data_IF_500783811037
#
_entry.id   IF_500783811037
#
_cell.length_a   1.000
_cell.length_b   1.000
_cell.length_c   1.000
_cell.angle_alpha   90.00
_cell.angle_beta   90.00
_cell.angle_gamma   90.00
#
_symmetry.space_group_name_H-M   'P 1'
#
loop_
_entity.id
_entity.type
_entity.pdbx_description
1 polymer ?
#
# COMPACT_ATOMS: atom_id res chain seq x y z
N UNK A 1 13.56 -0.52 7.80
CA UNK A 1 14.43 0.15 6.69
C UNK A 1 15.11 -1.21 6.06
N UNK A 2 15.78 -2.24 6.63
CA UNK A 2 16.42 -3.14 5.62
C UNK A 2 16.21 -4.05 5.20
N UNK A 3 14.65 -4.07 5.64
CA UNK A 3 13.69 -5.62 4.84
C UNK A 3 12.86 -4.37 3.55
N UNK A 4 12.89 -3.10 3.57
CA UNK A 4 12.51 -2.53 2.08
C UNK A 4 13.89 -2.14 1.48
N UNK A 5 15.14 -2.06 1.62
CA UNK A 5 16.40 -2.80 1.04
C UNK A 5 16.58 -3.75 0.21
N UNK A 6 15.93 -4.90 0.51
CA UNK A 6 16.21 -5.92 -0.02
C UNK A 6 17.94 -6.21 0.78
N UNK A 7 17.90 -5.88 2.30
CA UNK A 7 19.36 -6.30 2.62
C UNK A 7 18.85 -7.72 3.64
N UNK A 8 18.31 -9.06 2.68
CA UNK A 8 17.73 -9.87 3.56
C UNK A 8 19.20 -10.89 4.21
N UNK A 9 19.87 -10.84 3.42
CA UNK A 9 21.21 -11.66 4.00
C UNK A 9 21.43 -10.95 5.67
N UNK A 10 21.66 -9.98 6.08
CA UNK A 10 21.88 -8.98 6.84
C UNK A 10 20.56 -9.55 7.87
N UNK A 11 19.64 -9.29 7.25
CA UNK A 11 18.41 -9.48 8.67
C UNK A 11 18.52 -11.39 8.47
N UNK A 12 18.98 -11.97 7.82
CA UNK A 12 18.74 -13.49 8.44
C UNK A 12 19.80 -13.78 9.54
N UNK A 13 21.11 -13.32 9.05
CA UNK A 13 22.02 -13.42 9.63
C UNK A 13 21.79 -12.48 11.40
N UNK A 14 21.26 -11.93 11.31
CA UNK A 14 20.79 -11.53 12.25
C UNK A 14 19.43 -12.09 13.27
N UNK A 15 18.90 -12.78 12.73
CA UNK A 15 17.97 -13.75 12.96
C UNK A 15 18.32 -14.71 13.90
N UNK A 16 18.88 -15.40 12.80
CA UNK A 16 19.81 -16.57 12.96
C UNK A 16 20.84 -16.75 14.09
N UNK A 17 21.43 -15.53 14.57
CA UNK A 17 21.92 -15.60 15.95
C UNK A 17 21.75 -16.49 17.05
N UNK A 18 22.32 -17.01 17.83
CA UNK A 18 21.79 -17.36 18.82
C UNK A 18 21.23 -16.39 20.29
N UNK A 19 19.95 -16.08 20.10
CA UNK A 19 19.24 -15.67 21.34
C UNK A 19 19.06 -14.38 20.75
N UNK A 20 18.92 -13.86 19.05
CA UNK A 20 18.14 -13.02 18.54
C UNK A 20 17.19 -13.37 17.79
N UNK A 21 16.28 -14.44 17.55
CA UNK A 21 15.33 -14.77 16.89
C UNK A 21 14.04 -14.53 17.41
N UNK A 22 13.62 -14.46 19.02
CA UNK A 22 12.99 -13.50 19.92
C UNK A 22 12.58 -12.45 19.85
N UNK A 23 13.88 -11.39 19.75
CA UNK A 23 14.11 -10.05 19.88
C UNK A 23 13.11 -9.70 18.02
N UNK A 24 14.28 -10.16 17.38
CA UNK A 24 14.10 -9.93 16.17
C UNK A 24 11.98 -10.36 15.99
N UNK A 25 11.74 -11.52 16.10
CA UNK A 25 10.20 -11.90 16.33
C UNK A 25 9.33 -11.36 16.79
N UNK A 26 9.77 -10.05 17.92
CA UNK A 26 9.04 -8.70 18.64
C UNK A 26 8.76 -7.91 17.57
N UNK A 27 9.51 -7.48 16.31
CA UNK A 27 9.55 -6.24 15.57
C UNK A 27 8.60 -6.27 14.46
N UNK A 28 7.82 -7.82 14.87
CA UNK A 28 6.14 -8.15 14.27
C UNK A 28 5.32 -7.06 14.24
N UNK A 29 5.43 -6.84 16.23
CA UNK A 29 4.34 -6.57 16.70
C UNK A 29 5.50 -5.30 18.03
N UNK A 30 5.02 -4.28 18.11
CA UNK A 30 5.96 -3.71 18.56
C UNK A 30 5.58 -2.39 18.96
N UNK A 31 5.19 -1.82 20.12
CA UNK A 31 4.69 -2.38 21.64
C UNK A 31 3.09 -2.34 21.46
N UNK A 32 2.21 -3.38 22.01
CA UNK A 32 0.99 -2.98 22.29
C UNK A 32 0.20 -1.73 23.23
N UNK A 33 0.35 -0.71 22.61
CA UNK A 33 -0.62 0.55 22.85
C UNK A 33 -1.54 0.81 21.42
N UNK A 34 -2.44 0.78 21.55
CA UNK A 34 -3.85 1.13 21.01
C UNK A 34 -3.31 2.66 20.30
N UNK A 35 -3.33 2.45 18.85
CA UNK A 35 -4.21 1.74 17.91
C UNK A 35 -2.63 0.90 17.48
N UNK A 36 -3.70 -0.26 16.99
CA UNK A 36 -2.34 -1.76 16.90
C UNK A 36 -1.88 -1.46 15.52
N UNK A 37 -1.00 -2.07 15.23
CA UNK A 37 -0.07 -2.49 13.86
C UNK A 37 1.16 -1.62 13.79
N UNK A 38 1.83 -2.04 14.90
CA UNK A 38 3.62 -0.61 14.01
C UNK A 38 4.56 -2.49 14.34
N UNK A 39 5.44 -1.89 13.34
CA UNK A 39 6.61 -3.06 12.74
C UNK A 39 6.51 -3.83 11.50
N UNK A 40 7.24 -4.76 10.99
CA UNK A 40 6.73 -5.71 10.29
C UNK A 40 5.15 -6.02 9.66
N UNK A 41 4.40 -6.15 10.90
CA UNK A 41 2.78 -6.33 10.25
C UNK A 41 2.69 -5.67 9.77
N UNK A 42 2.92 -4.05 9.56
CA UNK A 42 2.01 -3.37 8.93
C UNK A 42 2.61 -2.64 7.51
N UNK A 43 4.10 -3.34 7.59
CA UNK A 43 4.93 -2.97 6.41
C UNK A 43 4.33 -4.19 4.94
N UNK A 44 4.18 -5.49 6.05
CA UNK A 44 3.54 -6.79 4.88
C UNK A 44 1.56 -6.21 4.30
N UNK A 45 1.08 -5.71 5.62
CA UNK A 45 -0.39 -5.52 5.40
C UNK A 45 -0.90 -4.43 4.46
N UNK A 46 0.09 -3.11 4.43
CA UNK A 46 -0.25 -2.35 2.97
C UNK A 46 0.73 -2.87 2.02
N UNK A 47 1.71 -3.38 1.91
CA UNK A 47 1.76 -4.19 0.76
C UNK A 47 1.23 -5.22 0.09
N UNK A 48 0.62 -6.00 1.24
CA UNK A 48 -0.59 -6.83 0.72
C UNK A 48 -2.03 -6.54 -0.01
N UNK A 49 -2.26 -5.72 1.10
CA UNK A 49 -3.49 -4.66 0.19
C UNK A 49 -3.63 -3.80 -0.92
N UNK A 50 -2.38 -3.51 -1.48
CA UNK A 50 -1.77 -2.56 -2.65
C UNK A 50 -2.36 -3.70 -3.42
N UNK A 51 -1.49 -4.85 -3.61
CA UNK A 51 -1.30 -5.72 -4.16
C UNK A 51 -2.50 -6.24 -4.91
N UNK A 52 -3.52 -6.76 -3.28
CA UNK A 52 -4.49 -7.22 -4.32
C UNK A 52 -5.43 -6.12 -4.20
N UNK A 53 -5.72 -4.99 -4.19
CA UNK A 53 -6.39 -4.14 -4.78
C UNK A 53 -6.78 -3.67 -5.74
N UNK A 54 -4.83 -3.38 -6.64
CA UNK A 54 -5.01 -3.18 -7.74
C UNK A 54 -4.77 -4.25 -8.65
N UNK A 55 -4.36 -5.67 -8.43
CA UNK A 55 -4.74 -7.00 -9.37
C UNK A 55 -6.21 -6.84 -9.37
N UNK A 56 -6.95 -6.86 -8.84
CA UNK A 56 -8.33 -6.76 -8.59
C UNK A 56 -8.91 -6.17 -9.48
N UNK A 57 -8.85 -4.82 -9.19
CA UNK A 57 -9.15 -3.50 -10.12
C UNK A 57 -8.48 -3.81 -11.45
N UNK A 58 -7.34 -4.15 -11.78
CA UNK A 58 -7.24 -4.10 -13.07
C UNK A 58 -7.81 -5.31 -14.08
N UNK A 59 -8.13 -6.29 -13.60
CA UNK A 59 -8.79 -7.37 -13.97
C UNK A 59 -10.55 -6.81 -14.60
N UNK A 60 -10.92 -6.40 -13.27
CA UNK A 60 -12.20 -5.11 -13.59
C UNK A 60 -12.19 -4.37 -14.73
N UNK A 61 -10.94 -3.36 -14.68
CA UNK A 61 -11.02 -2.45 -15.83
C UNK A 61 -10.56 -3.04 -17.47
N UNK A 62 -9.92 -4.33 -17.07
CA UNK A 62 -9.49 -5.07 -18.69
C UNK A 62 -10.94 -5.82 -18.63
N UNK A 63 -11.71 -6.23 -18.13
CA UNK A 63 -13.34 -7.17 -18.10
C UNK A 63 -13.52 -5.76 -18.95
N UNK A 64 -14.47 -4.61 -18.41
CA UNK A 64 -14.63 -3.50 -19.40
C UNK A 64 -14.57 -3.05 -20.38
N UNK A 65 -13.79 -2.76 -20.49
CA UNK A 65 -13.20 -2.54 -22.18
C UNK A 65 -13.51 -3.61 -22.90
N UNK A 66 -12.97 -5.10 -22.72
CA UNK A 66 -13.91 -6.15 -23.45
C UNK A 66 -15.41 -6.15 -23.61
N UNK A 67 -15.82 -5.97 -22.74
CA UNK A 67 -17.36 -5.59 -22.72
C UNK A 67 -18.42 -4.64 -23.34
N UNK A 68 -17.85 -3.30 -23.27
CA UNK A 68 -17.75 -2.19 -23.69
C UNK A 68 -17.33 -2.04 -25.45
N UNK A 69 -16.88 -2.89 -25.76
CA UNK A 69 -16.66 -2.85 -27.54
C UNK A 69 -17.66 -3.72 -27.99
N UNK A 70 -18.65 -4.48 -26.99
CA UNK A 70 -19.84 -5.53 -28.23
C UNK A 70 -21.29 -4.44 -27.30
N UNK A 71 -21.38 -3.57 -26.34
CA UNK A 71 -22.81 -2.62 -26.20
C UNK A 71 -22.29 -1.36 -26.03
N UNK A 72 -22.79 -0.24 -27.05
CA UNK A 72 -22.95 1.11 -26.90
C UNK A 72 -23.37 2.16 -26.32
N UNK A 73 -24.19 1.36 -25.38
CA UNK A 73 -25.59 2.20 -25.00
C UNK A 73 -25.25 2.26 -23.29
N UNK A 74 -24.41 1.45 -22.71
CA UNK A 74 -24.24 1.93 -21.01
C UNK A 74 -23.39 2.43 -20.45
N UNK A 75 -23.71 3.70 -20.49
CA UNK A 75 -23.24 5.29 -19.83
C UNK A 75 -23.36 4.95 -18.38
N UNK A 76 -22.49 3.90 -17.65
CA UNK A 76 -22.24 3.98 -16.51
C UNK A 76 -20.75 2.80 -16.07
N UNK A 77 -19.85 3.62 -16.82
CA UNK A 77 -18.56 3.92 -16.66
C UNK A 77 -18.43 3.96 -15.23
N UNK A 78 -18.30 3.59 -14.21
CA UNK A 78 -17.98 3.63 -12.77
C UNK A 78 -16.06 3.73 -12.50
N UNK A 79 -16.01 5.01 -12.91
CA UNK A 79 -14.51 4.90 -12.44
C UNK A 79 -14.03 4.52 -11.35
N UNK A 80 -12.74 2.80 -11.33
CA UNK A 80 -12.56 2.44 -10.41
C UNK A 80 -11.63 3.14 -9.20
N UNK A 81 -11.44 4.26 -9.40
CA UNK A 81 -10.59 5.34 -8.05
C UNK A 81 -12.02 6.15 -7.48
N UNK A 82 -13.11 5.28 -8.19
CA UNK A 82 -14.33 6.23 -7.11
C UNK A 82 -14.94 4.89 -5.83
N UNK A 83 -14.25 3.76 -6.22
CA UNK A 83 -14.58 2.48 -5.50
C UNK A 83 -14.02 2.96 -3.87
N UNK A 84 -14.61 2.76 -3.47
CA UNK A 84 -14.54 2.61 -1.53
C UNK A 84 -12.81 1.50 -1.39
N UNK A 85 -12.94 0.26 -1.99
CA UNK A 85 -11.77 -0.44 -2.33
C UNK A 85 -10.91 0.15 -2.27
N UNK A 86 -10.25 1.15 -3.74
CA UNK A 86 -9.61 1.85 -4.14
C UNK A 86 -8.87 3.25 -3.24
N UNK A 87 -9.88 3.73 -2.71
CA UNK A 87 -9.72 5.35 -1.52
C UNK A 87 -9.17 4.46 -0.63
N UNK A 88 -9.49 3.54 0.30
CA UNK A 88 -9.62 2.62 1.32
C UNK A 88 -8.02 2.31 1.55
N UNK A 89 -7.96 1.80 0.18
CA UNK A 89 -6.34 1.22 -0.15
C UNK A 89 -4.92 3.13 -0.15
N UNK A 90 -5.46 3.56 -0.65
CA UNK A 90 -4.55 4.47 -1.00
C UNK A 90 -4.41 5.26 0.14
N UNK A 91 -5.60 5.38 1.20
CA UNK A 91 -5.66 6.22 2.26
C UNK A 91 -4.75 5.74 3.34
N UNK A 92 -4.76 4.42 3.57
CA UNK A 92 -3.73 3.14 4.46
C UNK A 92 -2.78 3.33 4.02
N UNK A 93 -2.23 3.06 2.67
CA UNK A 93 -0.80 2.90 2.42
C UNK A 93 0.12 3.97 2.02
N UNK A 94 -0.60 5.16 1.91
CA UNK A 94 0.22 6.36 1.96
C UNK A 94 0.36 7.38 3.14
N UNK A 95 -0.98 6.91 3.76
CA UNK A 95 -1.09 8.34 5.07
C UNK A 95 0.02 8.12 5.90
N UNK A 96 0.14 9.20 7.09
CA UNK A 96 0.89 9.70 7.56
C UNK A 96 0.62 8.63 9.41
N UNK A 97 1.77 8.20 10.02
CA UNK A 97 2.05 8.07 11.22
C UNK A 97 3.24 7.88 11.91
N UNK A 98 2.99 7.67 13.05
CA UNK A 98 4.69 7.96 13.68
C UNK A 98 5.73 7.15 13.99
N UNK A 99 5.53 6.03 12.95
CA UNK A 99 6.50 5.15 12.19
C UNK A 99 6.26 4.68 11.01
N UNK A 100 6.20 5.46 9.78
CA UNK A 100 5.43 5.53 8.22
C UNK A 100 6.34 5.18 7.43
N UNK A 101 7.83 5.16 7.39
CA UNK A 101 8.85 4.33 6.40
C UNK A 101 8.45 3.60 6.03
N UNK A 102 7.63 2.53 5.94
CA UNK A 102 6.87 1.80 4.93
C UNK A 102 6.03 1.96 4.28
N UNK A 103 5.50 3.22 4.05
CA UNK A 103 4.48 4.22 3.55
C UNK A 103 5.13 4.85 1.96
N UNK A 104 6.82 5.24 2.48
CA UNK A 104 7.38 5.87 1.11
C UNK A 104 7.89 4.77 0.64
N UNK A 105 7.77 3.52 -0.25
CA UNK A 105 7.79 3.70 -1.99
C UNK A 105 5.68 3.38 -2.16
N UNK A 106 4.78 3.35 -1.54
CA UNK A 106 3.72 3.83 -1.64
C UNK A 106 3.56 5.04 -2.50
N UNK A 107 3.78 5.82 -1.36
CA UNK A 107 3.82 7.32 -1.49
C UNK A 107 4.53 8.00 -3.22
N UNK A 108 5.57 7.16 -2.83
CA UNK A 108 6.84 7.54 -4.90
C UNK A 108 5.79 7.09 -5.56
N UNK A 109 5.43 5.78 -5.57
CA UNK A 109 4.28 5.09 -6.27
C UNK A 109 3.13 6.05 -7.16
N UNK A 110 2.62 6.37 -6.22
CA UNK A 110 1.22 7.02 -6.26
C UNK A 110 1.70 8.36 -6.61
N UNK A 111 2.36 9.11 -6.26
CA UNK A 111 2.92 10.54 -5.93
C UNK A 111 1.90 11.57 -4.79
N UNK A 112 2.14 10.90 -3.82
CA UNK A 112 1.35 10.99 -2.65
C UNK A 112 2.24 11.49 -1.80
N UNK A 113 1.79 12.92 -1.06
CA UNK A 113 2.88 13.68 0.02
C UNK A 113 2.79 13.21 1.03
N UNK A 114 3.66 13.33 2.09
CA UNK A 114 3.83 13.29 3.28
C UNK A 114 2.17 13.99 4.06
N UNK A 115 1.33 13.40 4.94
CA UNK A 115 0.03 13.88 5.49
C UNK A 115 -1.03 14.34 4.45
N UNK A 116 -0.53 14.04 2.88
CA UNK A 116 -2.01 14.26 2.22
C UNK A 116 -2.83 13.37 2.38
N UNK A 117 -2.90 12.46 2.86
CA UNK A 117 -4.40 11.74 3.47
C UNK A 117 -4.18 11.25 4.97
N UNK A 118 -4.93 11.60 5.84
CA UNK A 118 -5.51 11.38 7.44
C UNK A 118 -5.63 9.95 8.01
N UNK A 119 -5.06 8.87 8.44
CA UNK A 119 -5.45 7.34 8.83
C UNK A 119 -6.10 7.28 9.96
N UNK A 120 -6.58 8.60 10.82
CA UNK A 120 -6.90 8.40 12.01
C UNK A 120 -8.45 7.54 12.02
N UNK A 121 -9.12 7.13 11.11
CA UNK A 121 -9.81 5.68 11.30
C UNK A 121 -9.76 5.52 9.36
N UNK A 122 -8.73 4.64 9.00
CA UNK A 122 -8.92 4.35 7.47
C UNK A 122 -9.64 3.42 7.38
N UNK A 123 -10.45 2.63 8.28
CA UNK A 123 -11.53 1.44 8.15
C UNK A 123 -12.43 2.27 8.09
N UNK A 124 -13.08 2.94 8.98
CA UNK A 124 -14.65 3.27 8.79
C UNK A 124 -14.94 4.55 8.06
N UNK A 125 -14.32 5.29 7.12
CA UNK A 125 -14.23 6.41 6.80
C UNK A 125 -15.45 6.56 5.81
N UNK A 126 -17.16 6.86 5.86
CA UNK A 126 -17.77 6.93 5.40
C UNK A 126 -17.81 7.69 4.24
N UNK A 127 -17.32 8.64 3.75
CA UNK A 127 -16.61 9.11 2.22
C UNK A 127 -16.35 8.67 1.13
N UNK A 128 -15.71 7.15 1.71
CA UNK A 128 -15.33 5.89 0.79
C UNK A 128 -16.51 5.73 -0.43
N UNK A 129 -16.11 5.51 -1.33
CA UNK A 129 -16.86 4.98 -2.51
C UNK A 129 -17.70 6.42 -2.57
N UNK A 130 -18.39 7.42 -2.28
CA UNK A 130 -19.42 8.62 -1.94
C UNK A 130 -18.00 9.80 -2.23
N UNK A 131 -17.03 10.23 -2.11
CA UNK A 131 -16.40 11.38 -2.56
C UNK A 131 -15.46 10.97 -3.40
N UNK A 132 -15.08 12.30 -4.08
CA UNK A 132 -13.42 12.10 -5.00
C UNK A 132 -12.13 11.99 -3.95
N UNK A 133 -11.86 11.68 -4.56
CA UNK A 133 -10.02 11.23 -3.65
C UNK A 133 -9.65 13.09 -3.60
N UNK A 134 -9.95 13.82 -4.42
CA UNK A 134 -9.65 15.36 -4.23
C UNK A 134 -9.87 15.84 -2.88
N UNK A 135 -11.02 15.17 -2.32
CA UNK A 135 -11.87 16.03 -1.14
C UNK A 135 -11.56 15.37 -0.02
N UNK A 136 -10.97 14.01 -0.26
CA UNK A 136 -10.41 12.85 0.77
C UNK A 136 -9.02 13.56 1.20
N UNK A 137 -8.52 14.66 0.50
CA UNK A 137 -6.97 15.28 0.63
C UNK A 137 -7.08 15.96 1.78
N UNK A 138 -6.31 15.85 2.67
CA UNK A 138 -6.26 16.85 3.95
C UNK A 138 -5.94 18.28 3.24
N UNK A 139 -6.70 19.36 3.87
CA UNK A 139 -6.35 20.85 3.15
C UNK A 139 -5.03 21.32 3.74
N UNK A 140 -4.06 20.85 4.33
CA UNK A 140 -2.92 21.43 4.89
C UNK A 140 -2.11 20.25 4.95
N UNK A 141 -0.84 20.96 4.30
CA UNK A 141 -0.20 21.52 3.43
C UNK A 141 -1.07 20.88 2.18
N UNK A 142 -1.95 20.78 2.00
CA UNK A 142 -2.54 19.96 0.22
C UNK A 142 -1.92 20.62 -0.66
N UNK A 143 -0.96 21.65 -0.79
CA UNK A 143 -0.30 22.33 -1.97
C UNK A 143 0.82 22.30 -2.13
N UNK A 144 1.56 21.09 -1.81
CA UNK A 144 2.93 20.72 -1.96
C UNK A 144 2.69 19.88 -2.78
N UNK A 145 2.71 20.75 -4.31
CA UNK A 145 2.97 20.03 -5.40
C UNK A 145 3.89 18.87 -5.48
N UNK A 146 3.87 17.43 -5.61
CA UNK A 146 4.98 16.93 -6.21
C UNK A 146 5.30 17.12 -7.26
N UNK A 147 6.92 17.30 -7.71
CA UNK A 147 7.37 17.18 -9.02
C UNK A 147 7.22 15.44 -9.45
N UNK A 148 6.64 16.08 -10.50
CA UNK A 148 7.29 14.49 -11.59
C UNK A 148 8.50 15.16 -12.34
N UNK A 149 9.32 14.19 -12.92
CA UNK A 149 10.53 14.25 -14.05
C UNK A 149 9.92 15.11 -14.99
N UNK A 150 8.94 14.90 -15.22
CA UNK A 150 8.56 16.11 -16.64
C UNK A 150 8.28 17.31 -15.85
N UNK A 151 8.45 18.06 -14.83
CA UNK A 151 7.60 18.77 -13.69
C UNK A 151 9.17 19.63 -13.85
N UNK A 152 10.05 18.89 -13.05
CA UNK A 152 11.43 18.63 -13.20
C UNK A 152 12.07 19.27 -14.51
N UNK A 153 12.25 18.72 -15.32
CA UNK A 153 12.15 19.06 -16.65
C UNK A 153 12.50 20.19 -17.07
N UNK A 154 10.87 20.95 -16.94
CA UNK A 154 10.23 22.29 -17.01
C UNK A 154 10.16 23.11 -16.14
N UNK A 155 10.82 23.13 -15.11
CA UNK A 155 10.66 23.70 -13.84
C UNK A 155 12.53 24.76 -14.27
N UNK A 156 13.98 23.37 -14.54
CA UNK A 156 14.96 23.39 -15.10
C UNK A 156 15.16 24.08 -16.20
N UNK A 157 14.29 24.15 -17.53
CA UNK A 157 14.23 24.49 -18.96
C UNK A 157 13.41 26.44 -18.48
N UNK A 158 12.64 26.30 -17.73
CA UNK A 158 12.27 27.82 -17.09
C UNK A 158 12.88 28.87 -16.50
N UNK A 159 14.04 28.11 -15.70
CA UNK A 159 15.33 28.65 -15.12
C UNK A 159 16.09 28.95 -15.80
N UNK A 160 16.42 28.11 -16.77
CA UNK A 160 17.59 28.11 -18.19
C UNK A 160 16.75 29.10 -19.10
N UNK A 161 15.43 29.41 -19.34
CA UNK A 161 15.22 30.43 -20.53
C UNK A 161 15.39 32.26 -19.37
N UNK A 162 15.12 31.52 -18.02
CA UNK A 162 15.29 33.34 -17.37
C UNK A 162 16.97 33.41 -17.03
N UNK A 163 17.75 32.74 -17.34
CA UNK A 163 19.48 33.08 -17.90
C UNK A 163 20.30 32.51 -16.43
N UNK A 164 19.65 31.38 -16.34
CA UNK A 164 20.61 30.58 -14.66
C UNK A 164 21.61 29.42 -15.90
N UNK A 165 22.48 29.24 -15.94
CA UNK A 165 22.93 28.16 -16.52
C UNK A 165 22.23 26.53 -15.71
N UNK A 166 22.42 25.20 -16.27
CA UNK A 166 22.24 24.39 -15.81
C UNK A 166 22.46 24.16 -14.40
N UNK A 167 23.82 24.04 -14.21
CA UNK A 167 24.18 23.80 -13.09
C UNK A 167 23.87 24.59 -11.81
N UNK A 168 23.77 25.85 -11.96
CA UNK A 168 22.65 26.52 -10.85
C UNK A 168 21.19 26.30 -10.65
N UNK A 169 20.88 25.89 -11.49
CA UNK A 169 19.40 25.95 -11.95
C UNK A 169 19.01 23.99 -11.35
N UNK A 170 19.64 23.13 -11.31
CA UNK A 170 19.79 21.96 -10.77
C UNK A 170 20.00 22.03 -9.17
N UNK A 171 20.93 23.05 -9.12
CA UNK A 171 21.40 23.45 -7.34
C UNK A 171 19.77 23.78 -6.53
N UNK A 172 19.32 24.89 -7.69
CA UNK A 172 18.61 25.91 -7.08
C UNK A 172 17.11 24.88 -6.70
N UNK A 173 16.88 23.83 -7.50
CA UNK A 173 15.64 22.83 -7.46
C UNK A 173 16.10 21.59 -6.76
N UNK A 174 16.92 21.40 -6.42
CA UNK A 174 17.72 20.67 -5.33
C UNK A 174 17.27 21.52 -3.79
N UNK A 175 18.07 22.27 -3.74
CA UNK A 175 17.88 23.56 -2.59
C UNK A 175 16.24 23.65 -2.26
N UNK A 176 15.62 23.69 -3.22
CA UNK A 176 13.98 23.37 -3.35
C UNK A 176 13.58 22.47 -2.62
N UNK A 177 14.46 20.87 -2.42
CA UNK A 177 13.98 19.71 -2.66
C UNK A 177 12.56 18.91 -4.08
N UNK A 178 12.85 20.15 -4.89
CA UNK A 178 11.81 19.57 -6.02
C UNK A 178 12.52 18.92 -6.58
N UNK A 179 12.51 17.44 -6.09
CA UNK A 179 13.44 15.80 -6.64
C UNK A 179 11.91 15.33 -7.43
N UNK A 180 11.69 14.75 -8.49
CA UNK A 180 10.96 13.87 -9.10
C UNK A 180 10.59 13.01 -8.17
N UNK A 181 9.92 12.97 -6.96
CA UNK A 181 9.38 12.00 -6.31
C UNK A 181 8.31 11.18 -6.67
N UNK A 182 7.75 11.28 -7.64
CA UNK A 182 6.71 10.81 -8.81
C UNK A 182 7.02 9.78 -9.39
N UNK A 183 7.06 8.43 -9.68
CA UNK A 183 7.51 7.16 -10.46
C UNK A 183 6.62 6.73 -11.59
N UNK A 184 4.73 7.13 -11.33
CA UNK A 184 4.02 7.19 -12.70
C UNK A 184 4.08 8.60 -13.70
N UNK A 185 3.68 8.24 -14.85
CA UNK A 185 3.75 8.71 -15.99
C UNK A 185 2.01 9.57 -15.86
N UNK A 186 0.97 9.35 -15.85
CA UNK A 186 -0.36 9.76 -15.89
C UNK A 186 -0.92 9.77 -13.99
N UNK A 187 -1.11 11.10 -13.81
CA UNK A 187 -1.24 11.31 -12.42
C UNK A 187 -2.48 10.82 -12.01
N UNK A 188 -2.75 10.49 -10.97
CA UNK A 188 -3.69 9.92 -10.10
C UNK A 188 -4.39 8.86 -10.74
N UNK A 189 -3.85 8.16 -12.02
CA UNK A 189 -4.10 7.01 -12.56
C UNK A 189 -3.21 5.79 -12.36
N UNK A 190 -3.32 5.08 -11.20
CA UNK A 190 -1.94 3.97 -11.52
C UNK A 190 -2.12 3.12 -12.62
N UNK A 191 -3.80 2.48 -13.15
CA UNK A 191 -4.18 1.68 -13.84
C UNK A 191 -4.19 2.36 -15.23
N UNK A 192 -3.63 3.61 -15.73
CA UNK A 192 -3.26 3.89 -17.03
C UNK A 192 -2.48 3.24 -18.01
N UNK A 193 -2.53 3.08 -18.83
CA UNK A 193 -1.62 2.34 -19.76
C UNK A 193 -0.33 2.69 -19.89
N UNK A 194 -0.43 4.29 -19.64
CA UNK A 194 0.99 4.64 -19.66
C UNK A 194 2.06 4.27 -18.70
N UNK A 195 1.15 3.73 -17.21
CA UNK A 195 1.88 3.53 -16.13
C UNK A 195 2.21 2.03 -15.84
N UNK A 196 1.12 0.93 -17.11
CA UNK A 196 1.55 -1.01 -16.73
C UNK A 196 3.31 -0.21 -16.69
N UNK A 197 4.12 -0.32 -16.89
CA UNK A 197 5.36 -0.51 -16.64
C UNK A 197 5.99 -0.40 -15.16
N UNK A 198 5.11 0.97 -14.69
CA UNK A 198 5.33 1.05 -13.12
C UNK A 198 4.96 0.81 -12.48
N UNK A 199 3.40 -0.16 -12.67
CA UNK A 199 2.55 -0.69 -12.21
C UNK A 199 3.30 -1.85 -12.04
N UNK A 200 3.79 -2.59 -12.86
CA UNK A 200 4.45 -4.22 -12.82
C UNK A 200 5.15 -3.61 -11.62
N UNK A 201 6.30 -2.67 -11.98
CA UNK A 201 7.78 -2.58 -10.94
C UNK A 201 7.09 -2.72 -9.62
N UNK A 202 6.11 -1.71 -9.38
CA UNK A 202 5.31 -1.45 -8.05
C UNK A 202 4.49 -3.00 -7.48
N UNK A 203 3.88 -3.65 -8.27
CA UNK A 203 3.27 -4.72 -8.26
C UNK A 203 4.44 -5.64 -7.66
N UNK A 204 5.48 -5.83 -8.41
CA UNK A 204 6.54 -6.98 -7.87
C UNK A 204 7.47 -6.90 -6.92
N UNK A 205 7.34 -5.22 -6.30
CA UNK A 205 7.92 -4.76 -5.25
C UNK A 205 6.84 -4.85 -3.89
N UNK A 206 5.82 -4.78 -3.97
CA UNK A 206 4.58 -5.59 -3.06
C UNK A 206 4.99 -7.24 -3.05
N UNK A 207 4.56 -8.01 -4.01
CA UNK A 207 4.88 -9.08 -4.17
C UNK A 207 6.11 -9.79 -3.24
N UNK A 208 7.64 -9.19 -3.86
CA UNK A 208 9.19 -9.79 -3.27
C UNK A 208 8.97 -9.25 -2.36
N UNK A 209 7.86 -8.34 -1.24
CA UNK A 209 8.14 -7.52 0.18
C UNK A 209 7.34 -8.94 1.20
N UNK A 210 6.34 -9.13 0.62
CA UNK A 210 5.61 -10.55 0.87
C UNK A 210 6.31 -11.67 1.45
N UNK A 211 7.18 -12.14 -0.18
CA UNK A 211 8.35 -13.04 0.62
C UNK A 211 9.15 -12.95 1.22
N UNK A 212 9.67 -12.22 1.64
CA UNK A 212 10.82 -11.04 2.32
C UNK A 212 10.21 -11.83 3.89
N UNK A 213 8.94 -10.85 3.67
CA UNK A 213 8.11 -10.91 5.02
C UNK A 213 8.13 -12.60 5.51
N UNK A 214 7.93 -13.49 4.72
CA UNK A 214 7.50 -14.88 5.34
C UNK A 214 8.77 -15.46 5.55
N UNK A 215 9.87 -15.43 4.40
CA UNK A 215 10.70 -16.35 5.04
C UNK A 215 11.82 -15.44 6.46
N UNK A 216 11.46 -14.36 6.35
CA UNK A 216 12.21 -13.49 7.70
C UNK A 216 10.96 -14.46 8.85
N UNK A 217 9.83 -14.30 8.66
CA UNK A 217 9.28 -14.80 9.77
C UNK A 217 9.80 -16.49 9.90
N UNK A 218 9.99 -17.39 9.13
CA UNK A 218 10.50 -18.54 8.86
C UNK A 218 11.61 -18.40 9.84
N UNK A 219 12.55 -17.82 9.45
CA UNK A 219 13.95 -17.81 10.04
C UNK A 219 13.93 -17.13 11.87
N UNK A 220 13.12 -16.74 12.52
CA UNK A 220 12.49 -16.65 13.53
C UNK A 220 11.89 -17.13 14.33
N UNK A 221 11.26 -18.70 13.59
CA UNK A 221 10.78 -19.16 14.19
C UNK A 221 8.82 -19.29 13.94
N UNK A 222 8.60 -17.96 13.60
CA UNK A 222 7.08 -17.98 13.23
C UNK A 222 6.51 -18.42 11.83
N UNK A 223 5.24 -18.33 11.72
CA UNK A 223 4.92 -18.53 10.49
C UNK A 223 3.58 -17.63 9.99
N UNK A 224 3.35 -16.70 8.99
CA UNK A 224 2.42 -16.18 8.66
C UNK A 224 1.25 -16.65 8.07
N UNK A 225 0.12 -16.38 9.13
CA UNK A 225 -1.27 -16.73 8.32
C UNK A 225 -1.67 -16.04 7.36
N UNK A 226 -1.29 -16.74 6.24
CA UNK A 226 -1.40 -16.25 4.73
C UNK A 226 -2.87 -16.20 4.92
N UNK A 227 -3.71 -17.37 4.89
CA UNK A 227 -4.91 -17.10 5.21
C UNK A 227 -5.79 -16.32 5.71
N UNK A 228 -5.40 -16.06 6.89
CA UNK A 228 -6.28 -15.07 7.83
C UNK A 228 -5.99 -13.56 7.39
N UNK A 229 -4.15 -13.76 6.83
CA UNK A 229 -4.06 -12.13 6.11
C UNK A 229 -4.93 -11.78 4.85
N UNK A 230 -4.71 -12.36 4.03
CA UNK A 230 -5.37 -12.38 2.68
C UNK A 230 -7.36 -12.21 2.61
N UNK A 231 -7.35 -12.80 4.02
CA UNK A 231 -9.19 -12.75 4.16
C UNK A 231 -9.68 -11.74 4.63
N UNK A 232 -8.37 -11.23 5.60
CA UNK A 232 -9.03 -10.11 6.21
C UNK A 232 -8.82 -8.82 5.33
N UNK A 233 -7.76 -9.09 4.19
CA UNK A 233 -7.56 -7.87 3.41
C UNK A 233 -8.61 -7.58 2.54
N UNK A 234 -9.21 -8.81 1.90
CA UNK A 234 -10.09 -9.03 1.25
C UNK A 234 -12.19 -8.12 1.63
N UNK A 235 -11.78 -8.53 3.00
CA UNK A 235 -13.01 -8.12 3.97
C UNK A 235 -12.70 -6.81 4.30
N UNK A 236 -11.76 -6.35 4.56
CA UNK A 236 -11.28 -4.84 4.50
C UNK A 236 -11.67 -4.10 2.85
N UNK A 237 -11.11 -4.64 1.91
CA UNK A 237 -11.50 -4.20 0.85
C UNK A 237 -13.00 -4.05 0.27
N UNK A 238 -13.69 -5.35 0.40
CA UNK A 238 -14.50 -5.81 -0.46
C UNK A 238 -15.59 -6.46 -0.13
N UNK A 239 -15.62 -6.21 1.60
CA UNK A 239 -16.42 -7.03 2.07
C UNK A 239 -17.66 -5.94 2.08
N UNK A 240 -18.57 -6.73 2.58
CA UNK A 240 -20.33 -5.54 2.89
C UNK A 240 -19.94 -5.78 4.73
N UNK A 241 -20.34 -4.24 4.82
CA UNK A 241 -20.44 -4.07 6.08
C UNK A 241 -21.23 -4.73 7.18
N UNK A 242 -23.03 -5.65 6.50
CA UNK A 242 -24.17 -6.11 7.10
C UNK A 242 -24.63 -6.85 5.57
N UNK A 243 -24.57 -8.40 6.56
CA UNK A 243 -24.42 -8.75 7.35
C UNK A 243 -23.11 -9.43 7.67
N UNK A 244 -22.29 -9.33 8.49
CA UNK A 244 -20.91 -10.19 9.06
C UNK A 244 -21.00 -11.27 8.18
N UNK A 245 -20.19 -11.78 7.71
CA UNK A 245 -20.21 -13.28 7.54
C UNK A 245 -19.32 -14.31 8.63
N UNK A 246 -18.93 -13.24 9.33
CA UNK A 246 -17.94 -14.02 11.12
C UNK A 246 -18.55 -13.27 12.13
N UNK A 247 -19.26 -13.64 12.67
CA UNK A 247 -19.05 -12.90 14.32
C UNK A 247 -17.65 -13.25 15.04
N UNK A 248 -16.72 -11.93 14.76
CA UNK A 248 -15.62 -11.92 16.18
C UNK A 248 -16.38 -12.10 17.39
N UNK A 249 -16.31 -13.68 17.76
CA UNK A 249 -17.15 -14.14 19.56
C UNK A 249 -15.84 -13.03 19.96
N UNK A 250 -16.45 -12.10 20.85
CA UNK A 250 -16.04 -11.16 21.77
C UNK A 250 -16.27 -11.32 22.94
N UNK A 251 -15.69 -12.81 23.34
CA UNK A 251 -15.32 -13.25 24.56
C UNK A 251 -14.69 -12.74 24.96
N UNK A 252 -15.05 -11.96 26.28
CA UNK A 252 -13.81 -11.30 26.94
C UNK A 252 -12.62 -11.86 27.46
N UNK A 253 -11.98 -11.85 26.78
CA UNK A 253 -10.47 -13.00 27.23
C UNK A 253 -9.25 -12.76 26.12
N UNK A 254 -8.71 -11.71 25.89
CA UNK A 254 -7.49 -11.35 25.39
C UNK A 254 -6.34 -11.57 26.52
N UNK A 255 -6.22 -12.92 26.47
CA UNK A 255 -5.13 -13.63 26.82
C UNK A 255 -4.55 -14.61 26.12
N UNK A 256 -2.82 -14.13 25.46
CA UNK A 256 -1.68 -14.48 25.19
C UNK A 256 -1.85 -15.37 24.30
N UNK A 257 -2.41 -15.87 23.43
CA UNK A 257 -2.11 -17.20 22.31
C UNK A 257 -2.50 -16.54 21.21
N UNK A 258 -1.13 -16.38 20.49
CA UNK A 258 -1.22 -16.41 18.56
C UNK A 258 -1.73 -17.98 18.88
N UNK A 259 -2.98 -17.60 17.97
CA UNK A 259 -3.84 -18.87 18.02
C UNK A 259 -2.81 -20.15 17.17
N UNK A 260 -2.80 -21.74 18.59
CA UNK A 260 -2.04 -22.99 18.25
C UNK A 260 -2.88 -23.55 16.94
N UNK A 261 -2.56 -23.02 15.78
CA UNK A 261 -3.34 -24.34 14.75
C UNK A 261 -3.43 -25.30 14.82
N UNK A 262 -4.35 -26.12 15.18
CA UNK A 262 -4.45 -27.82 15.14
C UNK A 262 -5.00 -28.10 13.47
N UNK A 263 -4.09 -27.92 12.60
CA UNK A 263 -3.81 -28.98 11.59
C UNK A 263 -4.44 -29.00 10.32
N UNK A 264 -5.56 -28.88 10.76
CA UNK A 264 -7.24 -29.60 9.66
C UNK A 264 -7.97 -28.48 9.04
N UNK A 265 -8.05 -27.41 9.57
CA UNK A 265 -9.47 -26.27 9.31
C UNK A 265 -9.52 -25.78 7.59
N UNK A 266 -7.88 -26.10 7.08
CA UNK A 266 -8.08 -25.16 6.00
C UNK A 266 -8.67 -26.27 4.68
N UNK A 267 -9.21 -27.28 4.78
CA UNK A 267 -9.94 -27.91 3.89
C UNK A 267 -11.46 -27.32 3.53
N UNK A 268 -11.70 -26.13 4.57
CA UNK A 268 -12.82 -25.66 4.12
C UNK A 268 -13.17 -24.49 3.64
N UNK A 269 -12.50 -23.80 3.09
CA UNK A 269 -11.91 -22.43 2.23
C UNK A 269 -10.93 -22.73 1.29
N UNK A 270 -11.72 -23.06 0.12
CA UNK A 270 -11.56 -23.29 -1.31
C UNK A 270 -12.33 -22.63 -1.92
N UNK A 271 -11.64 -21.50 -2.03
CA UNK A 271 -11.73 -20.85 -3.37
C UNK A 271 -10.56 -21.48 -4.39
N UNK A 272 -10.72 -22.36 -5.32
CA UNK A 272 -9.77 -22.96 -6.17
C UNK A 272 -9.92 -22.10 -7.20
N UNK A 273 -8.65 -21.13 -7.78
CA UNK A 273 -8.11 -20.54 -8.87
C UNK A 273 -7.84 -21.67 -9.76
N UNK A 274 -8.36 -22.04 -11.25
CA UNK A 274 -8.12 -22.46 -11.74
C UNK A 274 -7.35 -22.59 -13.07
#
# INVERSE_FOLDING_TARGET
MLLLLNEMDVLLRVALRPGNAQPVAAWWSFPYEFPPDYGWAELMRTALMAYICLNVLYVMEERKVVENSSDKDKETDTDYRQTAAYQMMICRVTGSRAYDVHTYPHRGFFGVGEDMYSTNDWRDNPLYGRASLATLRQRWPASIHIPSSADFYTALHYLNIKGLPTELGMMVLEFANYEPHHRAIVHDDPLHIENAAELRKYLSFCWQLLVRCDVLAKACGKRVDWVGEVTQCIFHLFGVKYPKMFDFGVDNGFNDEFRDWKGNEIERCWIKFV
#
